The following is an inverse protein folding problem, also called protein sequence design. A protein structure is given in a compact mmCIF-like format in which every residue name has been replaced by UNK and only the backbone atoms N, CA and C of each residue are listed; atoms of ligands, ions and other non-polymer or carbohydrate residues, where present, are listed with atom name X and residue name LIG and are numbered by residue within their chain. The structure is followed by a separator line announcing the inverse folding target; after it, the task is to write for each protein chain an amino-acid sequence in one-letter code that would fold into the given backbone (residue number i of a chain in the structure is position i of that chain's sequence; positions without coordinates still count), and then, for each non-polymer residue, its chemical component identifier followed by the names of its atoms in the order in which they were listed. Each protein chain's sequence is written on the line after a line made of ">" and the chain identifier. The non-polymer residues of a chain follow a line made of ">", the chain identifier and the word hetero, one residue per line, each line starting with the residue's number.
data_IF_065524294623
#
_entry.id   IF_065524294623
#
_cell.length_a   1.000
_cell.length_b   1.000
_cell.length_c   1.000
_cell.angle_alpha   90.00
_cell.angle_beta   90.00
_cell.angle_gamma   90.00
#
_symmetry.space_group_name_H-M   'P 1'
#
loop_
_entity.id
_entity.type
_entity.pdbx_description
1 polymer ?
#
# COMPACT_ATOMS: atom_id res chain seq x y z
N UNK A 1 12.15 -25.70 -17.25
CA UNK A 1 11.63 -24.56 -16.76
C UNK A 1 10.96 -24.69 -15.02
N UNK A 2 10.03 -25.28 -15.30
CA UNK A 2 8.74 -25.14 -13.61
C UNK A 2 10.30 -25.26 -12.51
N UNK A 3 10.74 -26.03 -12.33
CA UNK A 3 12.04 -26.27 -11.11
C UNK A 3 12.59 -25.10 -11.26
N UNK A 4 13.35 -24.74 -12.08
CA UNK A 4 13.96 -23.21 -12.11
C UNK A 4 13.75 -22.20 -11.51
N UNK A 5 12.39 -21.70 -12.04
CA UNK A 5 11.61 -21.03 -11.49
C UNK A 5 11.15 -21.06 -10.29
N UNK A 6 10.48 -22.41 -9.70
CA UNK A 6 10.66 -22.81 -8.20
C UNK A 6 11.70 -22.37 -7.21
N UNK A 7 12.99 -23.17 -8.04
CA UNK A 7 13.55 -22.28 -7.22
C UNK A 7 13.86 -21.09 -6.59
N UNK A 8 13.76 -20.36 -8.16
CA UNK A 8 14.31 -18.91 -8.06
C UNK A 8 13.29 -18.45 -6.70
N UNK A 9 12.21 -18.74 -7.05
CA UNK A 9 11.05 -18.01 -6.29
C UNK A 9 11.11 -18.26 -4.62
N UNK A 10 11.76 -19.44 -4.24
CA UNK A 10 12.42 -19.85 -2.83
C UNK A 10 13.60 -18.85 -2.91
N UNK A 11 14.82 -19.17 -3.51
CA UNK A 11 15.89 -18.02 -3.59
C UNK A 11 15.92 -16.66 -3.10
N UNK A 12 15.02 -15.85 -4.06
CA UNK A 12 14.94 -14.68 -3.81
C UNK A 12 14.88 -13.71 -2.45
N UNK A 13 13.93 -15.13 -1.52
CA UNK A 13 13.85 -14.32 -0.45
C UNK A 13 14.74 -13.89 0.56
N UNK A 14 15.91 -14.34 -0.10
CA UNK A 14 17.89 -13.84 0.52
C UNK A 14 17.98 -12.71 -0.36
N UNK A 15 19.00 -11.90 0.25
CA UNK A 15 19.41 -10.48 0.12
C UNK A 15 20.29 -10.61 -1.16
N UNK A 16 21.62 -11.63 -0.52
CA UNK A 16 22.82 -12.05 -1.07
C UNK A 16 22.07 -12.95 -2.91
N UNK A 17 21.02 -13.47 -2.53
CA UNK A 17 20.57 -14.31 -4.10
C UNK A 17 20.21 -13.29 -4.66
N UNK A 18 19.46 -12.22 -4.28
CA UNK A 18 18.59 -11.07 -5.26
C UNK A 18 19.60 -10.24 -5.62
N UNK A 19 21.02 -10.21 -5.08
CA UNK A 19 22.15 -9.23 -5.59
C UNK A 19 23.35 -10.35 -6.69
N UNK A 20 22.71 -11.31 -6.29
CA UNK A 20 23.83 -12.60 -7.94
C UNK A 20 22.65 -12.64 -8.60
N UNK A 21 20.89 -12.80 -8.78
CA UNK A 21 20.33 -12.81 -9.66
C UNK A 21 20.45 -11.85 -10.57
N UNK A 22 20.28 -10.53 -9.75
CA UNK A 22 20.68 -9.03 -10.86
C UNK A 22 22.00 -9.01 -11.53
N UNK A 23 23.06 -9.00 -10.51
CA UNK A 23 23.97 -9.45 -11.74
C UNK A 23 24.15 -10.62 -12.77
N UNK A 24 23.46 -11.40 -13.03
CA UNK A 24 23.38 -12.88 -13.76
C UNK A 24 21.94 -11.94 -15.09
N UNK A 25 21.75 -10.93 -14.82
CA UNK A 25 20.85 -10.55 -15.91
C UNK A 25 19.52 -10.93 -15.85
N UNK A 26 19.41 -11.59 -14.14
CA UNK A 26 17.88 -12.18 -14.25
C UNK A 26 16.80 -11.43 -14.24
N UNK A 27 16.85 -10.32 -13.72
CA UNK A 27 15.43 -9.22 -13.75
C UNK A 27 15.35 -9.09 -15.00
N UNK A 28 16.13 -9.04 -16.19
CA UNK A 28 15.51 -8.80 -17.97
C UNK A 28 14.62 -10.37 -18.12
N UNK A 29 15.74 -11.42 -17.62
CA UNK A 29 15.16 -12.41 -18.09
C UNK A 29 13.75 -13.36 -17.49
N UNK A 30 13.55 -12.58 -16.32
CA UNK A 30 12.43 -12.93 -15.58
C UNK A 30 10.74 -12.23 -16.26
N UNK A 31 11.50 -11.09 -16.36
CA UNK A 31 10.55 -9.78 -17.28
C UNK A 31 9.83 -10.52 -19.00
N UNK A 32 11.05 -10.49 -19.33
CA UNK A 32 11.10 -11.20 -20.61
C UNK A 32 10.02 -12.36 -20.22
N UNK A 33 10.22 -13.22 -19.78
CA UNK A 33 9.46 -14.34 -19.36
C UNK A 33 8.39 -14.07 -19.15
N UNK A 34 7.75 -13.49 -18.42
CA UNK A 34 6.47 -12.42 -17.87
C UNK A 34 5.54 -12.07 -19.59
N UNK A 35 6.22 -11.41 -19.95
CA UNK A 35 5.99 -10.58 -20.75
C UNK A 35 5.36 -11.40 -21.96
N UNK A 36 6.70 -12.34 -22.56
CA UNK A 36 5.94 -12.68 -23.61
C UNK A 36 4.88 -13.88 -23.20
N UNK A 37 5.38 -14.78 -22.19
CA UNK A 37 3.99 -15.47 -21.97
C UNK A 37 2.35 -14.86 -21.72
N UNK A 38 2.47 -13.27 -21.25
CA UNK A 38 1.58 -12.60 -21.26
C UNK A 38 0.91 -12.15 -22.44
N UNK A 39 1.97 -11.80 -23.27
CA UNK A 39 1.31 -11.59 -24.83
C UNK A 39 1.19 -12.26 -25.69
N UNK A 40 1.52 -14.05 -25.45
CA UNK A 40 1.01 -14.82 -26.01
C UNK A 40 -0.63 -14.96 -25.53
N UNK A 41 -1.18 -14.78 -24.36
CA UNK A 41 -2.20 -15.48 -23.88
C UNK A 41 -3.38 -14.52 -24.26
N UNK A 42 -2.81 -12.67 -24.54
CA UNK A 42 -3.30 -11.77 -25.30
C UNK A 42 -3.84 -12.42 -26.24
N UNK A 43 -2.94 -12.96 -27.18
CA UNK A 43 -3.65 -13.02 -28.59
C UNK A 43 -4.54 -14.56 -28.62
N UNK A 44 -4.71 -15.64 -27.17
CA UNK A 44 -5.13 -16.46 -26.96
C UNK A 44 -6.43 -16.05 -26.22
N UNK A 45 -7.07 -14.80 -26.05
CA UNK A 45 -8.07 -14.55 -25.59
C UNK A 45 -7.85 -14.42 -23.42
N UNK A 46 -6.78 -14.97 -22.92
CA UNK A 46 -6.64 -15.06 -22.04
C UNK A 46 -6.98 -16.33 -21.19
N UNK A 47 -6.80 -17.60 -22.45
CA UNK A 47 -7.78 -18.61 -22.05
C UNK A 47 -7.13 -19.56 -20.86
N UNK A 48 -5.33 -19.16 -21.04
CA UNK A 48 -4.66 -19.50 -20.10
C UNK A 48 -4.50 -21.45 -19.58
N UNK A 49 -4.79 -21.71 -20.98
CA UNK A 49 -5.30 -23.24 -21.23
C UNK A 49 -4.03 -23.72 -21.92
N UNK A 50 -3.05 -23.86 -22.48
CA UNK A 50 -2.20 -23.80 -23.24
C UNK A 50 -1.11 -22.61 -23.65
N UNK A 51 0.28 -23.09 -23.90
CA UNK A 51 1.51 -22.33 -24.37
C UNK A 51 1.90 -22.68 -25.10
N UNK A 52 2.85 -21.88 -26.24
CA UNK A 52 4.28 -22.49 -26.78
C UNK A 52 4.89 -21.49 -27.33
N UNK A 53 5.06 -20.46 -26.25
CA UNK A 53 5.99 -19.08 -26.31
C UNK A 53 7.31 -19.21 -25.88
N UNK A 54 7.70 -20.39 -25.54
CA UNK A 54 9.38 -21.18 -25.46
C UNK A 54 9.68 -22.69 -26.01
N UNK A 55 9.03 -22.20 -26.93
CA UNK A 55 8.94 -23.58 -28.49
C UNK A 55 8.62 -25.13 -28.01
N UNK A 56 7.85 -25.18 -26.86
CA UNK A 56 7.29 -26.18 -26.57
C UNK A 56 5.96 -26.07 -25.71
N UNK A 57 4.87 -26.97 -26.08
CA UNK A 57 3.87 -27.13 -25.93
C UNK A 57 3.52 -27.27 -24.77
N UNK A 58 2.88 -26.21 -23.79
CA UNK A 58 2.24 -26.13 -22.11
C UNK A 58 1.35 -26.92 -22.14
N UNK A 59 0.61 -27.56 -20.80
CA UNK A 59 -0.58 -27.97 -20.88
C UNK A 59 -0.98 -26.67 -19.67
N UNK A 60 -2.24 -26.94 -19.30
CA UNK A 60 -2.81 -25.84 -18.36
C UNK A 60 -1.92 -25.52 -17.39
N UNK A 61 -1.90 -26.89 -16.39
CA UNK A 61 -1.35 -26.64 -15.43
C UNK A 61 0.15 -26.32 -15.46
N UNK A 62 0.93 -26.59 -16.44
CA UNK A 62 2.27 -26.04 -16.59
C UNK A 62 2.61 -24.54 -17.01
N UNK A 63 1.54 -24.18 -17.64
CA UNK A 63 1.03 -22.43 -17.83
C UNK A 63 0.87 -22.14 -16.34
N UNK A 64 0.18 -22.11 -15.70
CA UNK A 64 -0.20 -21.59 -14.36
C UNK A 64 1.16 -22.02 -13.13
N UNK A 65 1.75 -23.35 -13.27
CA UNK A 65 2.54 -23.28 -12.47
C UNK A 65 4.03 -22.16 -12.53
N UNK A 66 3.74 -22.30 -13.87
CA UNK A 66 4.88 -20.82 -14.62
C UNK A 66 4.40 -19.80 -14.40
N UNK A 67 3.15 -19.25 -13.97
CA UNK A 67 2.84 -18.28 -13.64
C UNK A 67 3.17 -17.70 -12.31
N UNK A 68 2.97 -18.43 -11.33
CA UNK A 68 2.53 -18.42 -9.98
C UNK A 68 4.15 -18.32 -9.74
N UNK A 69 5.11 -19.28 -10.04
CA UNK A 69 6.20 -18.83 -9.99
C UNK A 69 7.10 -17.76 -10.38
N UNK A 70 6.97 -17.25 -11.53
CA UNK A 70 7.31 -15.93 -11.95
C UNK A 70 6.46 -14.91 -11.24
N UNK A 71 5.52 -14.57 -10.60
CA UNK A 71 4.46 -13.92 -9.87
C UNK A 71 5.72 -13.69 -8.26
N UNK A 72 5.55 -15.20 -7.84
CA UNK A 72 6.37 -15.24 -6.62
C UNK A 72 7.87 -14.51 -6.83
N UNK A 73 8.93 -14.81 -7.75
CA UNK A 73 9.92 -14.64 -7.62
C UNK A 73 10.22 -13.05 -7.84
N UNK A 74 9.05 -12.69 -8.64
CA UNK A 74 9.16 -11.03 -9.32
C UNK A 74 8.70 -10.89 -8.15
N UNK A 75 8.16 -10.71 -7.05
CA UNK A 75 7.55 -9.92 -5.96
C UNK A 75 8.81 -9.78 -4.78
N UNK A 76 9.35 -11.43 -5.29
CA UNK A 76 10.84 -11.38 -4.17
C UNK A 76 11.79 -10.53 -4.63
N UNK A 77 11.64 -10.28 -5.92
CA UNK A 77 13.27 -9.71 -6.54
C UNK A 77 12.51 -8.15 -6.02
N UNK A 78 11.58 -7.43 -6.27
CA UNK A 78 11.07 -6.11 -6.04
C UNK A 78 11.32 -5.71 -4.46
N UNK A 79 11.49 -6.33 -3.18
CA UNK A 79 11.86 -6.30 -2.55
C UNK A 79 13.15 -5.30 -2.38
N UNK A 80 13.63 -5.62 -3.12
CA UNK A 80 15.41 -4.87 -3.56
C UNK A 80 14.94 -3.41 -4.13
N UNK A 81 15.13 -2.15 -3.55
CA UNK A 81 14.86 -0.94 -4.38
C UNK A 81 15.36 -0.90 -5.89
N UNK A 82 16.44 -1.44 -5.87
CA UNK A 82 17.81 -1.79 -7.51
C UNK A 82 17.04 -2.21 -8.38
N UNK A 83 16.90 -3.53 -7.85
CA UNK A 83 15.95 -3.86 -8.65
C UNK A 83 14.45 -3.88 -9.30
N UNK A 84 13.40 -3.33 -8.12
CA UNK A 84 12.17 -2.34 -8.40
C UNK A 84 12.62 -1.40 -9.92
N UNK A 85 13.96 -0.39 -8.80
CA UNK A 85 14.11 0.46 -10.25
C UNK A 85 14.07 -0.13 -11.55
N UNK A 86 15.05 -1.46 -12.14
CA UNK A 86 14.97 -1.70 -12.99
C UNK A 86 14.01 -2.24 -13.92
N UNK A 87 12.60 -2.85 -13.03
CA UNK A 87 11.38 -3.79 -13.15
C UNK A 87 10.64 -2.23 -13.77
N UNK A 88 10.96 -0.70 -13.26
CA UNK A 88 10.05 0.04 -13.24
C UNK A 88 10.18 0.76 -14.82
N UNK A 89 11.85 0.50 -15.19
CA UNK A 89 12.54 1.14 -16.47
C UNK A 89 12.09 0.04 -17.53
N UNK A 90 11.72 -1.45 -16.77
CA UNK A 90 11.19 -2.60 -18.21
C UNK A 90 10.13 -2.14 -18.24
N UNK A 91 9.28 -1.31 -17.88
CA UNK A 91 7.45 -1.12 -17.80
C UNK A 91 6.98 -2.27 -17.23
N UNK A 92 7.61 -3.14 -16.10
CA UNK A 92 6.47 -4.02 -15.34
C UNK A 92 5.21 -3.98 -14.49
N UNK A 93 5.48 -2.84 -14.19
CA UNK A 93 4.55 -1.81 -13.62
C UNK A 93 2.99 -2.19 -14.68
N UNK A 94 3.30 -1.94 -15.84
CA UNK A 94 1.80 -1.69 -16.95
C UNK A 94 2.02 -3.63 -16.88
N UNK A 95 2.76 -4.46 -17.03
CA UNK A 95 2.57 -5.87 -17.57
C UNK A 95 1.74 -6.31 -15.92
N UNK A 96 2.07 -5.91 -14.96
CA UNK A 96 2.01 -6.59 -13.76
C UNK A 96 0.12 -5.73 -13.40
N UNK A 97 -0.07 -4.95 -13.68
CA UNK A 97 -1.17 -4.39 -13.97
C UNK A 97 -2.91 -5.06 -14.60
N UNK A 98 -2.20 -5.19 -16.21
CA UNK A 98 -2.83 -5.98 -17.03
C UNK A 98 -3.07 -7.58 -16.54
N UNK A 99 -1.82 -8.61 -16.18
CA UNK A 99 -1.78 -9.65 -15.36
C UNK A 99 -2.86 -9.66 -14.09
N UNK A 100 -2.94 -8.50 -13.40
CA UNK A 100 -3.83 -8.49 -12.23
C UNK A 100 -5.30 -9.01 -12.55
N UNK A 101 -5.40 -8.46 -13.59
CA UNK A 101 -6.98 -8.41 -14.44
C UNK A 101 -7.31 -9.67 -15.03
N UNK A 102 -6.54 -10.15 -15.37
CA UNK A 102 -6.36 -11.60 -16.23
C UNK A 102 -6.33 -12.56 -15.53
N UNK A 103 -5.52 -12.96 -14.20
CA UNK A 103 -5.25 -14.05 -13.56
C UNK A 103 -6.26 -14.94 -13.61
N UNK A 104 -6.26 -16.25 -13.86
CA UNK A 104 -6.66 -17.44 -13.92
C UNK A 104 -7.22 -17.64 -12.71
N UNK A 105 -8.47 -17.86 -12.36
CA UNK A 105 -9.37 -17.82 -11.38
C UNK A 105 -8.86 -19.18 -10.21
N UNK A 106 -7.86 -20.16 -10.35
CA UNK A 106 -7.00 -21.56 -10.17
C UNK A 106 -6.08 -21.01 -9.40
N UNK A 107 -5.83 -19.86 -9.76
CA UNK A 107 -4.44 -19.04 -9.23
C UNK A 107 -4.96 -17.60 -8.15
N UNK A 108 -6.19 -17.36 -8.14
CA UNK A 108 -6.32 -16.41 -7.46
C UNK A 108 -5.66 -15.85 -6.01
N UNK A 109 -5.67 -17.00 -5.62
CA UNK A 109 -3.98 -16.68 -4.30
C UNK A 109 -2.93 -15.78 -4.30
N UNK A 110 -2.57 -15.70 -5.70
CA UNK A 110 -1.32 -15.30 -6.38
C UNK A 110 -1.65 -13.78 -6.81
N UNK A 111 -2.67 -13.54 -6.70
CA UNK A 111 -3.31 -11.66 -6.37
C UNK A 111 -2.40 -10.85 -5.77
N UNK A 112 -2.16 -11.56 -4.46
CA UNK A 112 -1.33 -10.98 -3.59
C UNK A 112 0.14 -10.76 -3.64
N UNK A 113 0.56 -11.60 -4.55
CA UNK A 113 2.12 -11.58 -4.97
C UNK A 113 2.43 -10.77 -5.97
N UNK A 114 0.89 -10.06 -6.94
CA UNK A 114 0.88 -9.09 -7.92
C UNK A 114 0.68 -7.70 -7.24
N UNK A 115 -0.10 -7.50 -6.63
CA UNK A 115 -0.09 -6.17 -5.15
C UNK A 115 0.78 -5.80 -4.53
N UNK A 116 1.37 -6.83 -3.89
CA UNK A 116 2.91 -6.76 -3.26
C UNK A 116 3.94 -6.36 -4.13
N UNK A 117 3.99 -6.77 -5.31
CA UNK A 117 5.16 -6.42 -6.15
C UNK A 117 4.69 -5.25 -6.60
N UNK A 118 3.54 -4.72 -7.01
CA UNK A 118 3.20 -3.44 -7.37
C UNK A 118 3.33 -2.29 -6.13
N UNK A 119 2.98 -2.55 -5.13
CA UNK A 119 3.34 -1.74 -3.75
C UNK A 119 4.76 -1.70 -4.00
N UNK A 120 5.79 -2.52 -4.16
CA UNK A 120 7.62 -2.52 -3.86
C UNK A 120 7.74 -1.26 -5.07
N UNK A 121 7.02 -1.71 -6.06
CA UNK A 121 7.18 -0.76 -7.60
C UNK A 121 7.17 0.76 -7.42
N UNK A 122 5.66 0.92 -6.75
CA UNK A 122 5.16 2.12 -6.31
C UNK A 122 5.89 2.94 -5.54
N UNK A 123 6.54 1.95 -4.57
CA UNK A 123 7.48 2.50 -3.09
C UNK A 123 9.23 3.30 -3.72
N UNK A 124 9.50 2.67 -5.16
CA UNK A 124 10.69 2.53 -5.70
C UNK A 124 11.09 3.73 -6.55
N UNK A 125 10.58 4.92 -5.79
CA UNK A 125 10.56 6.53 -6.58
C UNK A 125 9.80 6.65 -8.08
N UNK A 126 8.23 6.07 -8.08
CA UNK A 126 8.06 5.73 -9.27
C UNK A 126 8.01 7.29 -9.71
N UNK A 127 8.50 8.08 -9.61
CA UNK A 127 7.95 9.55 -10.23
C UNK A 127 8.53 9.99 -11.67
N UNK A 128 9.16 8.73 -12.31
CA UNK A 128 9.47 8.96 -13.73
C UNK A 128 8.70 8.03 -14.96
N UNK A 129 7.72 7.47 -14.52
CA UNK A 129 6.74 6.98 -15.18
C UNK A 129 5.32 7.58 -15.11
N UNK A 130 4.33 7.62 -16.24
CA UNK A 130 3.49 7.67 -16.40
C UNK A 130 2.68 6.15 -15.49
N UNK A 131 1.59 6.22 -14.85
CA UNK A 131 0.99 5.09 -14.50
C UNK A 131 -0.02 4.75 -15.49
N UNK A 132 -0.52 3.27 -15.44
CA UNK A 132 -1.29 2.94 -16.47
C UNK A 132 -2.93 3.63 -16.22
N UNK A 133 -3.48 2.87 -17.66
CA UNK A 133 -4.73 3.97 -17.37
C UNK A 133 -5.56 3.16 -16.39
N UNK A 134 -6.23 3.87 -15.79
CA UNK A 134 -7.31 3.21 -14.78
C UNK A 134 -6.54 2.23 -13.73
N UNK A 135 -5.61 2.44 -13.11
CA UNK A 135 -4.27 2.00 -12.47
C UNK A 135 -4.74 2.05 -10.82
N UNK A 136 -4.87 3.82 -11.00
CA UNK A 136 -5.46 4.32 -9.67
C UNK A 136 -6.48 4.10 -9.09
N UNK A 137 -7.84 3.80 -10.35
CA UNK A 137 -9.31 3.74 -9.94
C UNK A 137 -9.61 2.33 -9.41
N UNK A 138 -8.88 1.83 -10.35
CA UNK A 138 -8.75 -0.07 -9.87
C UNK A 138 -8.56 -0.27 -8.43
N UNK A 139 -7.11 0.82 -7.70
CA UNK A 139 -6.63 0.39 -6.75
C UNK A 139 -8.04 0.86 -5.42
N UNK A 140 -8.15 1.88 -5.78
CA UNK A 140 -9.28 2.75 -4.93
C UNK A 140 -10.02 1.63 -4.97
N UNK A 141 -10.77 0.78 -6.36
CA UNK A 141 -12.39 0.28 -5.96
C UNK A 141 -11.55 -1.33 -5.05
N UNK A 142 -9.95 -1.51 -5.44
CA UNK A 142 -9.98 -2.69 -4.57
C UNK A 142 -10.05 -2.41 -2.92
N UNK A 143 -9.38 -1.12 -2.45
CA UNK A 143 -9.53 -0.92 -1.16
C UNK A 143 -10.68 -0.62 -0.47
N UNK A 144 -11.72 0.39 -1.35
CA UNK A 144 -13.16 0.45 -1.09
C UNK A 144 -14.10 -0.66 -0.91
N UNK A 145 -13.62 -1.56 -1.48
CA UNK A 145 -14.80 -3.14 -2.01
C UNK A 145 -15.20 -3.50 -0.33
N UNK A 146 -16.40 -4.07 -0.71
CA UNK A 146 -17.39 -4.78 0.39
C UNK A 146 -16.32 -6.01 0.82
N UNK A 147 -15.53 -6.52 0.29
CA UNK A 147 -14.73 -7.51 0.19
C UNK A 147 -14.13 -8.19 1.94
N UNK A 148 -14.76 -8.07 2.68
CA UNK A 148 -14.26 -8.99 4.48
C UNK A 148 -13.68 -9.91 3.96
N UNK A 149 -14.11 -10.74 3.07
CA UNK A 149 -12.78 -11.80 2.77
C UNK A 149 -11.49 -11.77 2.48
N UNK A 150 -11.05 -10.60 1.56
CA UNK A 150 -9.56 -10.67 0.95
C UNK A 150 -9.54 -8.98 2.11
N UNK A 151 -9.40 -8.71 3.81
CA UNK A 151 -9.07 -7.54 3.87
C UNK A 151 -7.21 -7.13 3.76
N UNK A 152 -6.50 -8.19 3.33
CA UNK A 152 -5.41 -8.24 2.93
C UNK A 152 -4.54 -7.37 1.60
N UNK A 153 -5.69 -7.65 0.51
CA UNK A 153 -5.72 -6.71 -0.85
C UNK A 153 -6.22 -5.43 -0.66
N UNK A 154 -7.24 -5.01 0.21
CA UNK A 154 -7.56 -3.92 0.60
C UNK A 154 -6.16 -2.93 0.98
N UNK A 155 -5.54 -3.45 2.16
CA UNK A 155 -4.41 -3.59 3.19
C UNK A 155 -2.91 -2.80 1.95
N UNK A 156 -2.70 -3.68 0.69
CA UNK A 156 -1.78 -3.54 -0.22
C UNK A 156 -2.32 -2.44 -1.12
N UNK A 157 -3.68 -2.43 -1.51
CA UNK A 157 -4.22 -1.19 -2.29
C UNK A 157 -4.14 0.34 -1.63
N UNK A 158 -4.41 0.60 -0.14
CA UNK A 158 -4.14 1.79 0.80
C UNK A 158 -2.36 1.85 0.69
N UNK A 159 -1.52 1.05 0.47
CA UNK A 159 -0.08 1.03 0.89
C UNK A 159 0.20 1.31 -0.46
N UNK A 160 -0.42 0.88 -1.79
CA UNK A 160 0.10 1.58 -3.13
C UNK A 160 -0.20 2.76 -3.32
N UNK A 161 -1.94 3.07 -2.65
CA UNK A 161 -1.92 4.27 -2.52
C UNK A 161 -1.44 5.68 -2.29
N UNK A 162 -0.80 5.24 -0.99
CA UNK A 162 -0.17 5.64 0.09
C UNK A 162 1.46 5.95 -0.80
N UNK A 163 1.83 5.07 -1.26
CA UNK A 163 3.19 5.45 -2.01
C UNK A 163 2.67 6.66 -3.38
N UNK A 164 1.70 6.41 -3.89
CA UNK A 164 2.08 7.43 -5.45
C UNK A 164 1.16 8.45 -4.28
N UNK A 165 0.49 8.49 -3.34
CA UNK A 165 0.12 9.78 -2.65
C UNK A 165 1.71 10.91 -2.13
N UNK A 166 2.40 9.97 -1.71
CA UNK A 166 3.75 10.22 -1.33
C UNK A 166 4.41 11.15 -2.48
N UNK A 167 4.37 10.61 -3.56
CA UNK A 167 5.05 11.38 -4.49
C UNK A 167 4.41 12.92 -5.33
N UNK A 168 3.33 12.63 -5.31
CA UNK A 168 2.90 13.48 -5.49
C UNK A 168 0.83 13.19 -5.20
N UNK A 169 0.34 13.95 -4.46
CA UNK A 169 -1.04 13.63 -4.27
C UNK A 169 -2.31 13.65 -5.00
N UNK A 170 -1.93 14.48 -6.10
CA UNK A 170 -2.98 14.46 -6.97
C UNK A 170 -3.01 13.69 -8.28
N UNK A 171 -1.82 12.61 -7.96
CA UNK A 171 -1.74 11.55 -8.54
C UNK A 171 -2.76 10.23 -8.69
N UNK A 172 -3.27 10.66 -7.14
CA UNK A 172 -4.28 9.84 -6.61
C UNK A 172 -5.92 10.18 -6.86
N UNK A 173 -5.94 11.12 -7.49
CA UNK A 173 -7.47 11.55 -7.65
C UNK A 173 -8.30 11.56 -6.17
N UNK A 174 -8.32 11.65 -5.33
CA UNK A 174 -8.81 11.42 -4.29
C UNK A 174 -10.01 12.49 -4.10
N UNK A 175 -11.52 11.86 -4.45
CA UNK A 175 -12.50 12.58 -3.83
C UNK A 175 -12.92 12.68 -2.80
N UNK A 176 -13.90 13.47 -2.13
CA UNK A 176 -14.63 13.74 -0.92
C UNK A 176 -14.77 12.54 -0.56
N UNK A 177 -15.88 11.66 -1.48
CA UNK A 177 -16.31 10.17 -0.71
C UNK A 177 -15.46 9.00 -0.96
N UNK A 178 -14.26 9.17 -1.57
CA UNK A 178 -13.06 8.25 -1.54
C UNK A 178 -12.22 8.89 0.32
N UNK A 179 -12.10 9.95 0.47
CA UNK A 179 -11.78 10.27 1.22
C UNK A 179 -12.58 10.05 3.01
N UNK A 180 -13.86 10.11 2.72
CA UNK A 180 -14.75 10.20 3.30
C UNK A 180 -15.24 8.30 3.92
N UNK A 181 -14.94 7.33 2.72
CA UNK A 181 -15.00 6.20 2.83
C UNK A 181 -13.79 5.95 3.52
N UNK A 182 -12.21 5.97 3.10
CA UNK A 182 -11.25 5.37 3.73
C UNK A 182 -11.34 5.85 5.42
N UNK A 183 -11.51 7.54 5.57
CA UNK A 183 -11.80 7.79 7.20
C UNK A 183 -12.52 6.83 7.37
N UNK A 184 -13.78 6.23 7.25
CA UNK A 184 -14.27 5.32 8.04
C UNK A 184 -13.83 4.32 8.08
N UNK A 185 -13.37 3.18 7.21
CA UNK A 185 -11.94 2.14 7.50
C UNK A 185 -11.51 2.36 8.72
N UNK A 186 -10.78 3.44 8.52
CA UNK A 186 -9.36 3.73 9.50
C UNK A 186 -10.02 3.86 10.76
N UNK A 187 -11.46 4.38 10.98
CA UNK A 187 -12.17 4.50 12.50
C UNK A 187 -12.47 3.05 12.84
N UNK A 188 -12.66 2.36 12.02
CA UNK A 188 -12.86 0.85 12.31
C UNK A 188 -11.88 0.18 12.45
N UNK A 189 -10.68 0.25 11.94
CA UNK A 189 -10.01 -0.52 12.36
C UNK A 189 -8.91 -0.07 13.16
N UNK A 190 -8.77 1.05 13.43
CA UNK A 190 -7.90 1.92 14.64
C UNK A 190 -8.13 1.11 15.92
N UNK A 191 -9.56 0.94 15.93
CA UNK A 191 -9.76 0.04 17.12
C UNK A 191 -9.87 -1.01 18.08
N UNK A 192 -9.41 -2.04 16.26
CA UNK A 192 -9.68 -3.10 16.34
C UNK A 192 -7.81 -3.95 16.49
N UNK A 193 -7.19 -4.53 16.89
CA UNK A 193 -5.80 -4.84 17.30
C UNK A 193 -5.57 -5.91 16.16
N UNK A 194 -6.46 -6.65 15.81
CA UNK A 194 -6.54 -7.65 14.79
C UNK A 194 -6.34 -7.18 13.44
N UNK A 195 -6.25 -5.67 13.09
CA UNK A 195 -6.50 -4.84 11.54
C UNK A 195 -5.54 -3.76 11.90
N UNK A 196 -4.85 -4.09 12.70
CA UNK A 196 -3.53 -2.78 13.12
C UNK A 196 -2.67 -2.31 11.57
N UNK A 197 -2.54 -3.48 10.63
CA UNK A 197 -1.44 -3.34 9.93
C UNK A 197 -2.31 -2.96 8.61
N UNK A 198 -3.99 -2.79 8.57
CA UNK A 198 -4.44 -2.41 7.67
C UNK A 198 -4.72 -0.86 7.84
N UNK A 199 -4.86 -0.67 9.43
CA UNK A 199 -4.65 0.76 10.12
C UNK A 199 -3.73 1.69 9.65
N UNK A 200 -2.35 0.79 9.77
CA UNK A 200 -1.32 1.81 10.07
C UNK A 200 -1.48 2.13 7.94
N UNK A 201 -1.61 1.26 7.51
CA UNK A 201 -2.01 1.36 5.35
C UNK A 201 -2.95 2.87 5.11
N UNK A 202 -4.07 2.78 6.37
CA UNK A 202 -5.00 3.61 6.01
C UNK A 202 -4.41 4.81 6.53
N UNK A 203 -3.83 5.15 7.61
CA UNK A 203 -3.61 6.25 8.30
C UNK A 203 -2.32 6.78 7.57
N UNK A 204 -1.09 6.11 7.34
CA UNK A 204 -0.13 6.69 6.00
C UNK A 204 -0.55 7.11 5.05
N UNK A 205 -1.43 6.79 4.04
CA UNK A 205 -2.78 7.09 2.88
C UNK A 205 -3.22 8.06 3.48
N UNK A 206 -4.01 8.37 4.25
CA UNK A 206 -4.52 9.60 5.11
C UNK A 206 -3.44 10.54 5.43
N UNK A 207 -2.06 10.23 5.80
CA UNK A 207 -1.76 11.79 6.00
C UNK A 207 -0.81 11.73 4.73
N UNK A 208 -0.53 11.35 3.82
CA UNK A 208 0.09 11.67 2.40
C UNK A 208 -0.88 12.52 1.61
N UNK A 209 -2.32 12.11 2.12
CA UNK A 209 -3.60 12.97 1.13
C UNK A 209 -3.30 14.46 1.80
N UNK A 210 -3.20 14.25 3.07
CA UNK A 210 -3.34 15.20 4.02
C UNK A 210 -2.00 16.51 3.77
N UNK A 211 -1.31 15.86 2.71
CA UNK A 211 -0.43 16.96 1.87
C UNK A 211 -0.60 18.00 1.37
N UNK A 212 -1.84 17.54 0.74
CA UNK A 212 -2.80 18.86 0.39
C UNK A 212 -3.78 19.31 1.14
N UNK A 213 -3.71 20.68 0.63
CA UNK A 213 -4.95 21.44 1.62
C UNK A 213 -6.06 21.47 1.74
N UNK A 214 -7.16 20.69 0.30
CA UNK A 214 -8.03 20.56 0.49
C UNK A 214 -8.67 19.35 0.63
N UNK A 215 -7.45 18.40 1.02
CA UNK A 215 -7.83 17.28 1.21
C UNK A 215 -8.01 16.70 2.53
N UNK A 216 -6.81 17.45 3.29
CA UNK A 216 -6.52 17.99 5.02
C UNK A 216 -7.61 18.57 5.47
N UNK A 217 -8.40 19.89 4.89
CA UNK A 217 -9.43 20.47 5.16
C UNK A 217 -10.78 19.60 4.82
N UNK A 218 -10.98 19.01 4.22
CA UNK A 218 -11.97 17.82 4.16
C UNK A 218 -12.07 16.72 4.84
N UNK A 219 -11.02 16.11 5.23
CA UNK A 219 -10.48 15.12 6.29
C UNK A 219 -11.16 15.79 8.03
N UNK A 220 -10.51 16.65 7.84
CA UNK A 220 -11.00 18.14 9.68
C UNK A 220 -12.49 18.04 9.44
N UNK A 221 -13.23 18.49 8.48
CA UNK A 221 -14.77 17.90 8.02
C UNK A 221 -15.24 16.68 8.76
N UNK A 222 -14.74 15.91 7.73
CA UNK A 222 -15.07 14.40 7.96
C UNK A 222 -15.19 13.75 9.65
N UNK A 223 -13.67 14.38 10.02
CA UNK A 223 -13.60 13.77 11.80
C UNK A 223 -14.66 14.52 12.00
N UNK A 224 -14.76 16.14 12.06
CA UNK A 224 -15.72 16.62 12.60
C UNK A 224 -17.45 15.96 13.07
N UNK A 225 -17.67 15.05 11.69
CA UNK A 225 -19.19 15.13 11.64
C UNK A 225 -19.11 13.71 12.60
N UNK A 226 -18.24 12.66 12.89
CA UNK A 226 -18.23 11.35 13.11
C UNK A 226 -17.40 11.50 14.73
N UNK A 227 -17.23 12.52 15.00
CA UNK A 227 -16.67 12.50 16.34
C UNK A 227 -17.47 12.28 17.25
N UNK A 228 -17.75 11.38 18.44
CA UNK A 228 -18.53 11.00 19.51
C UNK A 228 -19.38 12.08 19.97
N UNK A 229 -20.64 12.10 20.83
CA UNK A 229 -21.32 12.67 21.41
C UNK A 229 -20.32 13.74 22.14
N UNK A 230 -19.54 12.75 23.24
CA UNK A 230 -18.72 13.57 24.40
C UNK A 230 -17.61 14.00 23.47
N UNK A 231 -17.26 14.03 22.43
CA UNK A 231 -16.12 15.52 21.86
C UNK A 231 -17.03 16.49 21.16
N UNK A 232 -18.53 16.51 21.61
CA UNK A 232 -19.26 17.67 20.35
C UNK A 232 -18.51 19.15 20.41
N UNK A 233 -17.79 19.72 21.85
CA UNK A 233 -17.38 21.00 22.56
C UNK A 233 -15.83 20.94 21.70
N UNK A 234 -15.36 19.95 21.04
CA UNK A 234 -14.06 19.77 20.75
C UNK A 234 -13.88 19.50 19.17
N UNK A 235 -12.93 19.70 18.75
CA UNK A 235 -12.27 19.93 17.29
C UNK A 235 -12.53 18.04 17.09
N UNK A 236 -12.78 17.23 16.23
CA UNK A 236 -12.80 15.86 15.41
C UNK A 236 -11.03 15.72 15.66
N UNK A 237 -10.08 16.52 15.17
CA UNK A 237 -8.70 16.73 15.62
C UNK A 237 -8.27 15.45 16.88
N UNK A 238 -9.20 16.56 18.35
CA UNK A 238 -8.94 16.30 19.35
C UNK A 238 -9.72 14.66 19.59
N UNK A 239 -10.46 14.77 18.72
CA UNK A 239 -10.91 12.64 19.16
C UNK A 239 -10.02 12.26 18.47
N UNK A 240 -9.16 12.35 17.46
CA UNK A 240 -8.41 11.59 16.74
C UNK A 240 -6.92 11.29 17.60
N UNK A 241 -6.87 12.62 18.45
CA UNK A 241 -5.49 12.56 19.16
C UNK A 241 -6.18 11.94 20.58
N UNK A 242 -6.73 11.46 21.20
CA UNK A 242 -7.45 10.72 22.47
C UNK A 242 -7.48 9.18 21.51
N UNK A 243 -8.23 8.94 20.11
CA UNK A 243 -7.73 8.02 19.87
C UNK A 243 -6.13 7.26 19.52
N UNK A 244 -5.72 8.51 19.50
CA UNK A 244 -4.29 8.02 19.20
C UNK A 244 -3.53 7.22 20.54
N UNK A 245 -3.52 8.13 21.32
CA UNK A 245 -3.39 7.96 22.80
C UNK A 245 -4.06 6.46 23.27
N UNK A 246 -4.69 6.25 22.94
CA UNK A 246 -5.49 4.58 23.89
C UNK A 246 -5.13 3.81 22.40
N UNK A 247 -4.30 3.46 21.43
CA UNK A 247 -3.92 2.74 20.74
C UNK A 247 -2.67 2.26 21.12
N UNK A 248 -2.93 0.58 21.54
CA UNK A 248 -1.89 -0.22 22.21
C UNK A 248 -0.29 -0.34 21.23
N UNK A 249 -0.87 -0.61 19.73
CA UNK A 249 0.58 -0.69 18.70
C UNK A 249 0.54 0.35 18.46
N UNK A 250 2.31 0.17 18.54
CA UNK A 250 3.03 1.39 18.47
C UNK A 250 3.25 2.11 17.11
N UNK A 251 3.48 0.65 15.95
CA UNK A 251 3.64 1.11 15.10
C UNK A 251 1.97 1.95 14.37
N UNK A 252 1.09 1.71 14.69
CA UNK A 252 -0.02 2.11 14.40
C UNK A 252 -0.60 3.72 15.21
N UNK A 253 0.43 3.57 16.27
CA UNK A 253 0.22 4.58 17.38
C UNK A 253 0.93 5.76 16.01
N UNK A 254 2.41 5.40 15.74
CA UNK A 254 3.27 6.82 14.84
C UNK A 254 2.81 7.02 13.72
N UNK A 255 2.42 6.16 13.27
CA UNK A 255 1.45 6.68 12.13
C UNK A 255 0.13 7.38 12.20
N UNK A 256 -0.52 7.08 12.89
CA UNK A 256 -1.79 8.29 13.72
C UNK A 256 -1.18 9.29 14.19
N UNK A 257 -0.11 9.46 15.03
CA UNK A 257 0.35 10.89 15.78
C UNK A 257 1.47 11.41 14.24
N UNK A 258 1.71 11.08 13.65
CA UNK A 258 1.87 11.59 12.28
C UNK A 258 0.44 12.17 11.25
N UNK A 259 -0.32 11.77 10.93
CA UNK A 259 -1.41 12.50 10.79
C UNK A 259 -2.30 13.51 11.38
N UNK A 260 -2.18 13.16 13.14
CA UNK A 260 -2.35 14.42 13.47
C UNK A 260 -1.87 15.25 13.88
N UNK A 261 -0.66 15.62 14.03
CA UNK A 261 0.28 16.46 13.21
C UNK A 261 0.06 17.25 12.14
N UNK A 262 -0.57 16.55 10.45
CA UNK A 262 -0.50 17.21 9.32
C UNK A 262 -1.94 18.24 9.92
N UNK A 263 -3.06 17.31 10.79
CA UNK A 263 -4.31 18.27 10.67
C UNK A 263 -4.28 19.09 11.63
N UNK A 264 -2.84 19.07 12.81
CA UNK A 264 -2.55 20.39 14.26
C UNK A 264 -2.08 21.46 13.02
N UNK A 265 -1.71 21.24 11.92
CA UNK A 265 -1.58 22.49 11.28
C UNK A 265 -2.24 23.01 10.71
N UNK A 266 -3.24 22.26 10.09
CA UNK A 266 -4.25 23.15 9.34
C UNK A 266 -5.90 23.84 10.01
N UNK A 267 -5.81 22.82 10.85
CA UNK A 267 -7.15 23.51 11.71
C UNK A 267 -6.80 24.38 12.71
N UNK A 268 -7.79 25.57 12.11
CA UNK A 268 -7.61 26.50 13.17
C UNK A 268 -8.23 26.54 14.41
N UNK A 269 -9.09 25.79 14.95
CA UNK A 269 -10.00 25.40 16.26
C UNK A 269 -8.63 24.52 16.59
N UNK A 270 -8.08 23.62 16.00
CA UNK A 270 -6.87 22.76 16.58
C UNK A 270 -6.12 23.35 17.09
N UNK A 271 -5.42 24.06 15.96
CA UNK A 271 -4.28 25.44 17.01
C UNK A 271 -4.40 25.72 18.50
N UNK A 272 -5.38 25.75 18.89
CA UNK A 272 -5.70 26.91 20.11
C UNK A 272 -6.02 25.74 20.90
N UNK A 273 -6.53 24.29 20.74
CA UNK A 273 -6.59 22.85 21.42
C UNK A 273 -5.38 22.22 21.87
N UNK A 274 -4.89 22.01 20.82
CA UNK A 274 -3.62 21.63 20.59
C UNK A 274 -2.73 22.30 21.21
N UNK A 275 -2.48 23.61 21.18
CA UNK A 275 -1.39 24.59 21.96
C UNK A 275 -1.76 24.26 23.80
N UNK A 276 -2.79 23.85 24.17
CA UNK A 276 -3.43 23.83 25.52
C UNK A 276 -3.02 22.59 25.78
N UNK A 277 -3.38 22.02 25.00
CA UNK A 277 -2.86 19.89 25.32
C UNK A 277 -1.35 20.10 24.89
N UNK A 278 -0.68 20.32 24.65
CA UNK A 278 0.68 20.26 24.08
C UNK A 278 1.67 21.12 25.01
N UNK A 279 0.77 22.31 25.83
CA UNK A 279 1.35 23.18 26.57
C UNK A 279 0.90 21.76 28.27
N UNK A 280 0.14 21.43 28.40
CA UNK A 280 -0.35 20.92 29.24
C UNK A 280 0.62 19.23 29.63
N UNK A 281 1.11 18.87 28.23
CA UNK A 281 2.07 17.07 28.37
C UNK A 281 3.65 18.11 28.46
N UNK A 282 3.63 19.42 28.00
CA UNK A 282 4.73 19.80 27.74
C UNK A 282 5.25 19.61 29.62
N UNK A 283 4.23 20.66 30.23
CA UNK A 283 4.20 21.28 31.59
C UNK A 283 4.36 19.83 32.60
N UNK A 284 3.46 18.46 32.28
CA UNK A 284 3.80 17.09 32.46
C UNK A 284 4.85 16.79 32.56
N UNK A 285 5.94 17.16 32.02
CA UNK A 285 7.02 15.98 31.65
C UNK A 285 8.12 17.50 32.47
N UNK A 286 7.95 18.63 32.95
CA UNK A 286 8.59 19.43 33.44
C UNK A 286 8.19 19.65 34.97
N UNK A 287 7.21 18.97 35.66
CA UNK A 287 6.41 19.26 36.59
C UNK A 287 7.04 17.74 37.33
N UNK A 288 7.81 16.91 36.62
CA UNK A 288 8.73 16.22 36.79
C UNK A 288 9.97 16.64 37.42
N UNK A 289 10.01 17.63 38.28
CA UNK A 289 11.27 17.47 38.80
C UNK A 289 12.17 16.49 39.46
N UNK A 290 13.39 16.36 39.57
CA UNK A 290 14.08 15.61 40.12
C UNK A 290 13.84 15.76 41.67
N UNK A 291 13.21 15.32 42.56
CA UNK A 291 13.20 15.22 44.00
C UNK A 291 14.99 15.90 44.48
N UNK A 292 15.10 16.74 44.52
CA UNK A 292 16.48 17.11 45.46
C UNK A 292 16.53 16.26 46.43
N UNK A 293 17.02 15.50 46.74
CA UNK A 293 17.18 14.33 47.73
C UNK A 293 18.22 15.54 48.79
N UNK A 294 17.55 16.01 50.01
CA UNK A 294 18.54 16.58 50.75
C UNK A 294 18.70 15.64 52.01
#
# INVERSE_FOLDING_TARGET
>A
MRNALAELAVRLVDAQDREEFRKADGVTAIVDHLVRIHEEQATLNFAWNTSEVFGATWQEFEVHDSLQFTLVALCHASIDSDIAAEMLELEVLETLFQVLSTLPTQISDYVSFVLECLRNLCGSDCSQGELPTDFVQSMWEILLSDNETAPYWQELAAEILANIAALDTARVSATQDKLSATLTLFLRTAINPETANFGIALADLLCNLCCDQACCLLLICELDTRRPRKHLRHSGVVYLVQLTENTRDEALKQSMETLVHNLSWSDPAGKRSIQKLALSSFMTRFALEPAISS
#
